data_IF_186599426785
#
_entry.id   IF_186599426785
#
_cell.length_a   1.000
_cell.length_b   1.000
_cell.length_c   1.000
_cell.angle_alpha   90.00
_cell.angle_beta   90.00
_cell.angle_gamma   90.00
#
_symmetry.space_group_name_H-M   'P 1'
#
loop_
_entity.id
_entity.type
_entity.pdbx_description
1 polymer ?
#
# COMPACT_ATOMS: atom_id res chain seq x y z
N UNK A 1 7.77 -15.34 15.06
CA UNK A 1 6.95 -14.00 15.44
C UNK A 1 6.19 -13.14 14.81
N UNK A 2 5.18 -12.86 15.06
CA UNK A 2 4.72 -11.75 14.20
C UNK A 2 5.03 -10.39 13.67
N UNK A 3 4.76 -9.97 12.97
CA UNK A 3 4.85 -8.73 12.66
C UNK A 3 4.72 -7.33 13.34
N UNK A 4 5.38 -6.37 14.22
CA UNK A 4 4.75 -5.32 14.85
C UNK A 4 3.75 -4.40 14.10
N UNK A 5 2.92 -3.94 14.45
CA UNK A 5 1.40 -3.77 14.37
C UNK A 5 2.32 -1.80 14.25
N UNK A 6 2.41 -0.90 13.53
CA UNK A 6 2.65 0.31 13.40
C UNK A 6 1.35 0.96 13.86
N UNK A 7 0.02 0.57 13.33
CA UNK A 7 -1.62 1.58 13.80
C UNK A 7 -2.17 1.00 13.24
N UNK A 8 -3.65 1.31 13.81
CA UNK A 8 -4.67 0.96 13.49
C UNK A 8 -5.48 1.83 12.94
N UNK A 9 -6.28 2.41 11.76
CA UNK A 9 -7.27 2.94 11.93
C UNK A 9 -8.44 1.97 11.47
N UNK A 10 -9.13 2.58 12.32
CA UNK A 10 -10.58 1.94 12.64
C UNK A 10 -11.63 3.03 12.87
N UNK A 11 -12.86 3.03 11.51
CA UNK A 11 -13.45 3.65 11.76
C UNK A 11 -14.85 3.54 12.12
N UNK A 12 -15.08 2.40 13.11
CA UNK A 12 -15.90 2.30 14.24
C UNK A 12 -17.65 2.91 13.11
N UNK A 13 -17.49 2.70 12.18
CA UNK A 13 -18.85 2.70 11.06
C UNK A 13 -19.51 1.39 10.88
N UNK A 14 -19.37 0.46 11.71
CA UNK A 14 -20.19 -1.06 11.75
C UNK A 14 -20.45 -1.45 13.04
N UNK A 15 -21.34 -1.98 12.76
CA UNK A 15 -22.07 -3.05 14.41
C UNK A 15 -20.69 -4.14 14.73
N UNK A 16 -19.99 -3.86 16.08
CA UNK A 16 -19.07 -4.71 16.14
C UNK A 16 -20.14 -6.41 16.39
N UNK A 17 -20.75 -6.77 16.22
CA UNK A 17 -21.37 -7.94 16.25
C UNK A 17 -21.54 -8.88 15.26
N UNK A 18 -21.21 -7.91 13.71
CA UNK A 18 -21.03 -8.43 12.38
C UNK A 18 -19.83 -8.68 12.17
N UNK A 19 -19.93 -10.43 11.26
CA UNK A 19 -18.45 -11.19 10.45
C UNK A 19 -17.65 -10.09 10.00
N UNK A 20 -16.34 -10.64 10.12
CA UNK A 20 -15.38 -9.91 9.77
C UNK A 20 -15.20 -10.90 8.12
N UNK A 21 -14.50 -9.87 6.86
CA UNK A 21 -14.69 -10.52 5.92
C UNK A 21 -12.59 -9.56 6.08
N UNK A 22 -11.86 -10.61 5.47
CA UNK A 22 -10.87 -10.28 5.47
C UNK A 22 -9.97 -10.75 4.16
N UNK A 23 -8.82 -9.51 4.23
CA UNK A 23 -8.30 -9.29 3.36
C UNK A 23 -6.85 -8.86 2.85
N UNK A 24 -6.05 -9.97 3.80
CA UNK A 24 -4.83 -8.77 3.62
C UNK A 24 -3.95 -8.84 2.51
N UNK A 25 -3.06 -7.99 2.63
CA UNK A 25 -2.44 -7.47 1.46
C UNK A 25 -1.10 -6.97 2.02
N UNK A 26 0.19 -6.53 0.68
CA UNK A 26 1.52 -6.93 0.94
C UNK A 26 2.01 -5.69 0.32
N UNK A 27 2.94 -4.81 0.32
CA UNK A 27 3.27 -3.10 0.12
C UNK A 27 4.75 -3.32 0.20
N UNK A 28 5.34 -2.59 -0.80
CA UNK A 28 6.85 -2.54 -0.52
C UNK A 28 7.41 -1.22 -0.16
N UNK A 29 8.70 -1.21 0.56
CA UNK A 29 8.86 -0.40 0.93
C UNK A 29 10.70 -0.05 -0.20
N UNK A 30 10.95 0.29 -1.30
CA UNK A 30 12.09 0.67 -2.28
C UNK A 30 12.69 1.52 -2.39
N UNK A 31 13.85 1.92 -1.68
CA UNK A 31 14.42 2.74 -1.83
C UNK A 31 15.24 3.01 -2.99
N UNK A 32 15.02 3.84 -3.67
CA UNK A 32 16.23 4.01 -5.14
C UNK A 32 16.98 5.60 -4.01
N UNK A 33 18.37 5.82 -3.57
CA UNK A 33 18.71 6.36 -3.02
C UNK A 33 18.04 7.29 -2.41
N UNK A 34 17.42 8.22 -2.43
CA UNK A 34 16.83 8.77 -0.98
C UNK A 34 15.26 9.33 -1.82
N UNK A 35 15.19 8.25 -2.67
CA UNK A 35 13.45 8.45 -3.45
C UNK A 35 12.89 7.19 -3.06
N UNK A 36 11.73 7.39 -3.05
CA UNK A 36 11.10 5.91 -3.09
C UNK A 36 10.46 5.64 -4.11
N UNK A 37 10.00 4.33 -4.72
CA UNK A 37 9.25 3.99 -5.73
C UNK A 37 7.52 3.76 -5.48
N UNK A 38 6.96 4.24 -5.75
CA UNK A 38 5.87 4.91 -5.55
C UNK A 38 4.95 4.64 -6.55
N UNK A 39 3.34 4.46 -6.52
CA UNK A 39 2.99 4.10 -7.49
C UNK A 39 1.70 5.52 -7.34
N UNK A 40 1.93 6.18 -8.11
CA UNK A 40 1.26 7.73 -8.57
C UNK A 40 -0.15 6.92 -9.31
N UNK A 41 -1.26 7.40 -8.55
CA UNK A 41 -2.45 7.69 -8.93
C UNK A 41 -2.81 8.83 -9.67
N UNK A 42 -2.67 8.86 -11.41
CA UNK A 42 -2.83 10.15 -11.74
C UNK A 42 -4.81 10.48 -12.18
N UNK A 43 -5.32 10.05 -11.75
CA UNK A 43 -6.65 10.60 -11.79
C UNK A 43 -6.98 11.47 -10.17
N UNK A 44 -6.75 10.69 -9.36
CA UNK A 44 -6.89 11.86 -8.21
C UNK A 44 -5.25 12.34 -7.41
N UNK A 45 -4.05 12.51 -8.35
CA UNK A 45 -3.15 12.82 -7.83
C UNK A 45 -2.69 12.65 -6.18
N UNK A 46 -2.57 11.46 -6.10
CA UNK A 46 -1.82 10.83 -4.89
C UNK A 46 -0.75 9.88 -4.88
N UNK A 47 -0.09 8.75 -4.22
CA UNK A 47 0.89 7.92 -3.80
C UNK A 47 0.41 7.17 -3.01
N UNK A 48 1.20 5.91 -3.45
CA UNK A 48 0.82 5.05 -2.42
C UNK A 48 2.11 3.70 -2.70
N UNK A 49 2.03 2.98 -1.71
CA UNK A 49 3.32 1.67 -2.26
C UNK A 49 2.70 0.90 -3.12
N UNK A 50 3.71 0.33 -3.83
CA UNK A 50 3.04 -0.96 -4.82
C UNK A 50 3.33 -2.09 -3.76
N UNK A 51 1.96 -2.61 -4.48
CA UNK A 51 1.65 -3.91 -3.63
C UNK A 51 0.29 -4.31 -3.81
N UNK A 52 -0.11 -5.17 -3.31
CA UNK A 52 -2.04 -5.55 -3.37
C UNK A 52 -2.32 -6.77 -2.63
N UNK A 53 -3.34 -7.27 -2.77
CA UNK A 53 -3.84 -8.24 -2.20
C UNK A 53 -3.13 -9.85 -2.10
N UNK A 54 -3.31 -10.67 -1.14
CA UNK A 54 -2.85 -11.86 -1.11
C UNK A 54 -3.30 -12.55 -1.35
N UNK A 55 -3.37 -13.52 -2.70
CA UNK A 55 -4.14 -14.64 -3.18
C UNK A 55 -4.20 -15.69 -2.04
N UNK A 56 -5.48 -16.71 -1.95
CA UNK A 56 -5.36 -17.77 -1.33
C UNK A 56 -4.01 -18.67 -1.54
N UNK A 57 -3.46 -19.35 -0.86
CA UNK A 57 -2.26 -20.30 -0.41
C UNK A 57 -1.13 -19.50 -1.33
N UNK A 58 -1.27 -18.36 -1.09
CA UNK A 58 0.60 -17.47 -1.56
C UNK A 58 0.76 -16.88 -0.61
N UNK A 59 1.95 -16.78 0.10
CA UNK A 59 2.80 -16.47 1.18
C UNK A 59 2.51 -15.05 0.43
N UNK A 60 3.49 -14.16 1.27
CA UNK A 60 3.51 -12.96 1.73
C UNK A 60 4.63 -12.80 0.79
N UNK A 61 5.61 -13.41 0.52
CA UNK A 61 6.80 -13.42 -0.10
C UNK A 61 6.30 -13.38 -1.90
N UNK A 62 5.66 -13.85 -2.26
CA UNK A 62 4.97 -14.54 -3.70
C UNK A 62 4.39 -13.43 -4.12
N UNK A 63 3.43 -13.19 -2.79
CA UNK A 63 2.48 -11.85 -3.41
C UNK A 63 3.49 -10.60 -3.45
N UNK A 64 4.36 -9.80 -2.74
CA UNK A 64 4.92 -9.10 -2.89
C UNK A 64 5.77 -9.10 -4.45
N UNK A 65 6.36 -9.97 -4.42
CA UNK A 65 6.91 -10.22 -5.86
C UNK A 65 5.88 -9.43 -6.93
N UNK A 66 4.48 -10.43 -6.96
CA UNK A 66 3.74 -10.41 -8.16
C UNK A 66 3.28 -9.19 -8.06
N UNK A 67 2.61 -8.83 -7.00
CA UNK A 67 1.82 -7.44 -7.02
C UNK A 67 2.96 -5.94 -7.52
N UNK A 68 4.01 -6.41 -6.69
CA UNK A 68 5.18 -5.40 -7.28
C UNK A 68 5.39 -5.32 -8.77
N UNK A 69 5.97 -6.49 -9.35
CA UNK A 69 5.25 -5.93 -10.86
C UNK A 69 4.95 -5.72 -11.73
N UNK A 70 3.48 -6.70 -11.40
CA UNK A 70 2.31 -6.21 -11.89
C UNK A 70 2.31 -4.65 -12.23
N UNK A 71 1.87 -3.74 -10.66
CA UNK A 71 1.93 -2.56 -10.52
C UNK A 71 2.43 -1.56 -10.68
N UNK A 72 4.50 -1.92 -10.81
CA UNK A 72 5.34 -0.50 -10.99
C UNK A 72 6.27 -1.82 -11.96
N UNK A 73 6.29 -2.67 -12.58
CA UNK A 73 7.14 -3.42 -13.63
C UNK A 73 8.50 -3.55 -12.50
N UNK A 74 8.67 -3.34 -11.25
CA UNK A 74 9.45 -3.62 -10.64
C UNK A 74 9.89 -4.79 -10.54
N UNK A 75 11.29 -5.65 -10.34
CA UNK A 75 11.15 -6.98 -9.71
C UNK A 75 12.01 -7.28 -8.89
N UNK A 76 11.56 -7.17 -7.79
CA UNK A 76 11.94 -7.59 -6.43
C UNK A 76 12.67 -8.92 -6.53
N UNK A 77 14.09 -8.42 -5.38
CA UNK A 77 15.24 -9.52 -5.16
C UNK A 77 14.72 -9.83 -3.87
N UNK A 78 14.38 -11.47 -3.68
CA UNK A 78 13.72 -12.17 -2.97
C UNK A 78 14.65 -12.65 -1.46
N UNK A 79 16.02 -12.14 -1.89
CA UNK A 79 16.33 -12.12 -0.56
C UNK A 79 16.55 -11.09 0.61
N UNK A 80 16.13 -10.03 -0.35
CA UNK A 80 16.07 -8.59 -0.01
C UNK A 80 15.25 -8.21 0.81
N UNK A 81 14.13 -8.99 1.06
CA UNK A 81 12.80 -8.93 1.98
C UNK A 81 12.56 -9.12 3.42
N UNK A 82 12.46 -7.60 3.94
CA UNK A 82 12.73 -7.61 5.61
C UNK A 82 11.30 -6.79 5.93
N UNK A 83 11.06 -7.22 6.80
CA UNK A 83 9.69 -6.88 7.77
C UNK A 83 9.79 -5.69 8.16
N UNK A 84 8.84 -4.30 7.63
CA UNK A 84 9.10 -3.42 8.38
C UNK A 84 7.58 -3.47 9.52
N UNK A 85 6.50 -3.68 9.17
CA UNK A 85 5.71 -3.44 10.03
C UNK A 85 4.19 -3.43 9.45
N UNK A 86 2.87 -3.42 10.18
CA UNK A 86 1.77 -3.55 9.62
C UNK A 86 0.59 -2.37 9.95
N UNK A 87 -0.23 -2.40 9.42
CA UNK A 87 -1.31 -1.16 9.46
C UNK A 87 -2.73 -2.04 9.25
N UNK A 88 -3.23 -2.32 10.40
CA UNK A 88 -4.53 -2.59 10.76
C UNK A 88 -5.76 -1.64 9.84
N UNK A 89 -6.61 -2.15 8.93
CA UNK A 89 -7.68 -1.45 8.81
C UNK A 89 -9.43 -1.89 9.23
N UNK A 90 -9.98 -1.25 10.09
CA UNK A 90 -11.18 -1.74 10.21
C UNK A 90 -12.23 -0.97 9.76
N UNK A 91 -13.51 -0.94 8.97
CA UNK A 91 -14.27 -0.02 8.55
C UNK A 91 -15.64 -0.96 8.26
N UNK A 92 -16.98 -0.72 7.59
CA UNK A 92 -18.00 -1.32 7.08
C UNK A 92 -17.37 -1.69 5.83
N UNK A 93 -18.01 -2.77 5.82
CA UNK A 93 -18.05 -3.24 3.81
C UNK A 93 -18.90 -2.46 2.89
N UNK A 94 -17.54 -2.18 2.11
CA UNK A 94 -18.29 -1.45 0.68
C UNK A 94 -18.52 -2.82 -0.06
N UNK A 95 -18.55 -4.33 0.09
CA UNK A 95 -18.76 -5.24 -0.70
C UNK A 95 -20.12 -5.65 0.23
N UNK A 96 -20.45 -6.12 0.89
CA UNK A 96 -21.17 -7.12 2.16
C UNK A 96 -21.86 -6.23 2.82
N UNK A 97 -23.43 -6.25 3.27
CA UNK A 97 -23.86 -6.07 4.03
C UNK A 97 -23.98 -6.66 4.88
N UNK A 98 -23.60 -5.97 6.27
CA UNK A 98 -23.70 -6.21 7.34
C UNK A 98 -22.45 -7.10 8.30
N UNK A 99 -21.09 -6.52 7.08
CA UNK A 99 -20.03 -7.64 7.54
C UNK A 99 -18.78 -6.20 7.77
N UNK A 100 -17.76 -6.41 8.63
CA UNK A 100 -16.78 -5.43 8.91
C UNK A 100 -15.73 -5.73 7.90
N UNK A 101 -15.02 -5.22 7.46
CA UNK A 101 -14.11 -5.19 6.28
C UNK A 101 -12.46 -5.05 7.34
N UNK A 102 -11.80 -5.98 7.52
CA UNK A 102 -10.52 -6.16 8.01
C UNK A 102 -9.65 -6.19 6.92
N UNK A 103 -8.72 -5.18 6.84
CA UNK A 103 -7.09 -5.40 6.08
C UNK A 103 -6.22 -4.97 6.69
N UNK A 104 -5.41 -5.88 7.33
CA UNK A 104 -3.67 -6.07 7.79
C UNK A 104 -2.88 -5.57 6.27
N UNK A 105 -2.17 -4.61 6.68
CA UNK A 105 -1.09 -4.09 5.34
C UNK A 105 -0.07 -4.42 5.59
N UNK A 106 0.79 -5.60 4.77
CA UNK A 106 1.81 -5.88 5.62
C UNK A 106 3.08 -4.77 4.58
N UNK A 107 3.92 -4.34 5.26
CA UNK A 107 4.68 -3.40 4.80
C UNK A 107 6.31 -4.13 5.14
N UNK A 108 6.80 -4.47 3.95
CA UNK A 108 8.20 -5.15 3.95
C UNK A 108 9.68 -4.03 3.26
N UNK A 109 10.73 -3.93 3.30
CA UNK A 109 11.57 -3.23 2.85
C UNK A 109 12.16 -4.44 1.99
N UNK A 110 12.65 -4.10 0.47
CA UNK A 110 13.30 -4.63 -0.23
C UNK A 110 13.93 -3.95 -1.02
N UNK A 111 14.80 -4.64 -1.79
CA UNK A 111 15.22 -4.11 -3.43
C UNK A 111 14.70 -4.95 -4.42
N UNK A 112 15.02 -3.50 -5.36
CA UNK A 112 14.91 -4.11 -6.69
C UNK A 112 15.73 -4.47 -8.02
N UNK A 113 15.83 -4.89 -8.55
CA UNK A 113 16.29 -5.30 -9.78
C UNK A 113 16.55 -3.75 -10.93
N UNK A 114 17.32 -3.71 -11.63
CA UNK A 114 17.78 -2.11 -11.89
C UNK A 114 16.68 -2.31 -13.38
N UNK A 115 16.49 -3.73 -14.17
CA UNK A 115 15.57 -3.66 -14.99
C UNK A 115 13.97 -3.62 -14.67
N UNK A 116 13.08 -2.94 -15.51
CA UNK A 116 11.85 -2.59 -15.05
C UNK A 116 11.15 -3.44 -16.47
N UNK A 117 10.32 -4.72 -15.61
CA UNK A 117 9.56 -5.14 -16.91
C UNK A 117 7.85 -4.36 -16.86
N UNK A 118 6.84 -4.82 -18.11
CA UNK A 118 6.05 -4.36 -18.11
C UNK A 118 5.11 -4.42 -17.17
N UNK A 119 4.25 -3.56 -16.99
CA UNK A 119 2.88 -3.58 -15.69
C UNK A 119 2.31 -4.33 -16.31
N UNK A 120 1.15 -4.94 -15.12
CA UNK A 120 -0.02 -5.34 -15.59
C UNK A 120 -1.17 -5.32 -14.83
N UNK A 121 -1.43 -3.52 -15.24
CA UNK A 121 -2.68 -3.27 -14.95
C UNK A 121 -4.19 -4.08 -15.00
N UNK A 122 -5.03 -3.59 -14.05
CA UNK A 122 -6.34 -4.28 -13.88
C UNK A 122 -7.21 -2.91 -14.42
N UNK A 123 -8.59 -3.04 -15.17
CA UNK A 123 -9.40 -2.48 -15.41
C UNK A 123 -9.38 -1.07 -14.41
N UNK A 124 -9.30 -0.83 -13.20
CA UNK A 124 -9.35 -0.03 -12.15
C UNK A 124 -8.56 0.27 -12.19
N UNK A 125 -7.02 0.22 -12.43
CA UNK A 125 -5.81 1.14 -12.05
C UNK A 125 -5.43 1.38 -13.59
N UNK A 126 -5.68 0.86 -14.75
CA UNK A 126 -5.55 1.70 -15.90
C UNK A 126 -6.57 3.08 -16.05
N UNK A 127 -7.94 2.62 -15.69
CA UNK A 127 -8.70 3.55 -15.53
C UNK A 127 -8.28 5.12 -14.35
N UNK A 128 -7.66 4.24 -13.51
CA UNK A 128 -7.09 5.98 -12.33
C UNK A 128 -5.75 6.14 -12.62
N UNK A 129 -5.21 5.84 -13.69
CA UNK A 129 -4.10 6.52 -14.42
C UNK A 129 -2.64 6.15 -13.62
N UNK A 130 -2.43 4.74 -13.32
CA UNK A 130 -1.44 4.38 -12.18
C UNK A 130 0.07 4.74 -13.27
N UNK A 131 0.74 4.68 -12.43
CA UNK A 131 2.29 4.80 -13.20
C UNK A 131 3.66 4.83 -11.70
N UNK A 132 4.38 4.18 -11.97
CA UNK A 132 5.68 4.33 -11.38
C UNK A 132 6.10 5.79 -11.15
N UNK A 133 6.39 5.89 -9.97
CA UNK A 133 7.19 7.01 -9.82
C UNK A 133 8.14 6.79 -8.61
N UNK A 134 9.71 7.95 -8.69
CA UNK A 134 10.75 8.22 -7.89
C UNK A 134 10.61 9.25 -7.20
N UNK A 135 10.30 9.34 -6.06
CA UNK A 135 9.57 10.65 -4.98
C UNK A 135 10.14 10.47 -3.53
N UNK A 136 10.49 11.94 -3.19
CA UNK A 136 11.42 12.05 -2.08
C UNK A 136 9.74 11.70 -1.00
N UNK A 137 10.67 10.71 0.11
CA UNK A 137 8.71 11.19 0.96
C UNK A 137 8.68 12.46 1.66
N UNK A 138 9.61 13.31 2.01
CA UNK A 138 8.94 15.33 2.18
C UNK A 138 7.87 15.33 0.89
N UNK A 139 8.12 14.92 -0.36
CA UNK A 139 7.18 15.03 -1.68
C UNK A 139 5.87 14.33 -1.39
N UNK A 140 6.11 13.22 -1.36
CA UNK A 140 4.93 12.26 -1.79
C UNK A 140 3.95 12.75 -0.52
N UNK A 141 4.29 12.86 0.84
CA UNK A 141 3.57 13.00 2.04
C UNK A 141 3.21 14.29 1.92
N UNK A 142 3.80 15.57 1.21
CA UNK A 142 3.09 16.89 1.21
C UNK A 142 2.05 16.88 -0.06
N UNK A 143 2.63 16.01 -1.42
CA UNK A 143 1.07 15.74 -2.20
C UNK A 143 -0.19 15.49 -1.23
N UNK A 144 -0.02 14.10 -0.55
CA UNK A 144 -0.77 13.13 0.00
C UNK A 144 -1.94 14.06 1.15
N UNK A 145 -0.83 14.64 1.36
CA UNK A 145 -1.72 15.64 2.55
C UNK A 145 -2.20 16.95 2.56
N UNK A 146 -1.76 17.63 1.41
CA UNK A 146 -2.16 19.34 1.16
C UNK A 146 -2.76 19.17 -0.32
N UNK A 147 -2.62 18.55 -1.33
CA UNK A 147 -3.26 18.13 -2.79
C UNK A 147 -4.28 18.09 -2.35
N UNK A 148 -5.27 18.40 -3.50
CA UNK A 148 -6.77 18.05 -3.61
C UNK A 148 -6.75 16.65 -4.73
N UNK A 149 -7.83 15.67 -4.08
CA UNK A 149 -7.68 14.60 -4.37
C UNK A 149 -8.90 13.84 -4.97
N UNK A 150 -9.70 15.19 -5.12
CA UNK A 150 -11.14 14.82 -5.41
C UNK A 150 -12.31 14.10 -5.21
N UNK A 151 -12.64 12.46 -5.49
CA UNK A 151 -13.85 12.25 -4.61
C UNK A 151 -12.94 11.69 -3.74
N UNK A 152 -11.40 11.42 -3.59
CA UNK A 152 -10.58 10.24 -2.69
C UNK A 152 -10.35 11.25 -1.42
N UNK A 153 -10.33 12.47 -1.40
CA UNK A 153 -10.42 13.14 -0.38
C UNK A 153 -10.87 12.94 0.98
N UNK A 154 -9.66 12.31 1.83
CA UNK A 154 -10.17 11.75 3.36
C UNK A 154 -10.35 10.26 3.18
N UNK A 155 -9.68 9.29 2.16
CA UNK A 155 -10.07 8.19 1.90
C UNK A 155 -8.92 7.27 3.27
N UNK A 156 -9.38 6.41 3.50
CA UNK A 156 -8.49 5.66 4.43
C UNK A 156 -7.27 5.10 3.86
N UNK A 157 -6.99 4.90 2.56
CA UNK A 157 -5.71 4.29 1.73
C UNK A 157 -5.30 5.26 1.66
N UNK A 158 -5.50 6.64 1.45
CA UNK A 158 -4.40 7.74 1.33
C UNK A 158 -3.56 8.15 2.58
N UNK A 159 -4.31 8.34 3.89
CA UNK A 159 -4.16 8.23 5.39
C UNK A 159 -3.07 7.33 5.55
N UNK A 160 -3.69 6.00 5.32
CA UNK A 160 -2.43 4.30 5.70
C UNK A 160 -1.02 5.20 5.25
N UNK A 161 -1.21 5.02 4.19
CA UNK A 161 -0.17 4.98 3.04
C UNK A 161 1.10 6.90 3.74
N UNK A 162 0.32 7.57 3.98
CA UNK A 162 0.61 8.89 4.11
C UNK A 162 1.73 8.43 5.37
N UNK A 163 0.96 7.72 6.65
CA UNK A 163 0.84 7.66 8.01
C UNK A 163 2.49 6.83 7.72
N UNK A 164 2.69 6.06 6.93
CA UNK A 164 3.67 5.07 6.77
C UNK A 164 4.77 5.78 6.47
N UNK A 165 4.77 6.66 5.33
CA UNK A 165 5.59 7.49 4.84
C UNK A 165 6.30 8.22 6.18
N UNK A 166 5.19 8.85 7.21
CA UNK A 166 5.79 10.00 7.75
C UNK A 166 6.58 8.96 8.90
N UNK A 167 6.24 7.85 9.45
CA UNK A 167 7.23 6.98 10.31
C UNK A 167 8.43 7.08 9.81
N UNK A 168 8.50 6.32 8.20
CA UNK A 168 9.62 6.38 7.26
C UNK A 168 10.39 7.14 7.58
N UNK A 169 9.86 8.69 7.38
CA UNK A 169 10.68 9.74 7.47
C UNK A 169 10.91 10.50 8.77
N UNK A 170 10.62 10.05 10.01
CA UNK A 170 11.01 10.21 11.38
C UNK A 170 12.04 8.73 11.58
N UNK A 171 11.99 7.94 11.22
CA UNK A 171 13.45 7.06 11.55
C UNK A 171 14.36 7.24 10.59
N UNK A 172 14.49 8.34 9.94
CA UNK A 172 15.57 8.39 9.20
C UNK A 172 16.03 9.47 9.79
N UNK A 173 15.47 10.39 11.04
CA UNK A 173 16.01 11.43 11.92
C UNK A 173 17.82 10.75 12.60
#
# INVERSE_FOLDING_TARGET
>A
MSMKRLFTIDLQDYNPEWPHSTRPSVRAIIFQGEKLALVHNGKFDYYMFPGGGIEEGESHEEALIREVKEESGLVVIPKSIKEYGSALRLSKSSHFENTIFEQENFYYFCEAKEEIDATEFDVHEIEEQYSLAFVSLEEAIRKNRQDDHGEENGGVWIERETRVMELLLEGKI
#
